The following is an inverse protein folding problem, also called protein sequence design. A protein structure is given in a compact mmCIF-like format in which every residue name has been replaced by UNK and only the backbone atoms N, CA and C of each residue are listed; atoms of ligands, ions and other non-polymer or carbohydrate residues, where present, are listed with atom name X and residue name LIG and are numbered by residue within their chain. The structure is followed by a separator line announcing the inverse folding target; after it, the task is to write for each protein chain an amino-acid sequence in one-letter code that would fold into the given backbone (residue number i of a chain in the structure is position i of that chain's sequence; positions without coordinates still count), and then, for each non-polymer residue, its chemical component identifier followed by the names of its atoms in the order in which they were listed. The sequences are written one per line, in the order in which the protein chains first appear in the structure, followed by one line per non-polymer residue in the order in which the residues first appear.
data_IF_447833388484
#
_entry.id   IF_447833388484
#
_cell.length_a   1.000
_cell.length_b   1.000
_cell.length_c   1.000
_cell.angle_alpha   90.00
_cell.angle_beta   90.00
_cell.angle_gamma   90.00
#
_symmetry.space_group_name_H-M   'P 1'
#
loop_
_entity.id
_entity.type
_entity.pdbx_description
1 polymer ?
#
# COMPACT_ATOMS: atom_id res chain seq x y z
N UNK A 1 -16.13 1.65 0.05
CA UNK A 1 -14.91 1.61 1.17
C UNK A 1 -14.41 3.02 1.86
N UNK A 2 -13.84 3.16 3.06
CA UNK A 2 -12.94 3.94 3.52
C UNK A 2 -11.35 3.65 3.55
N UNK A 3 -11.19 4.93 2.35
CA UNK A 3 -9.27 4.50 2.69
C UNK A 3 -8.70 5.03 3.76
N UNK A 4 -7.72 4.84 4.24
CA UNK A 4 -6.47 5.72 4.99
C UNK A 4 -6.29 7.12 4.51
N UNK A 5 -6.65 8.22 5.39
CA UNK A 5 -6.08 9.54 4.46
C UNK A 5 -5.03 9.31 4.25
N UNK A 6 -3.74 9.00 5.19
CA UNK A 6 -2.58 8.79 4.59
C UNK A 6 -2.04 7.43 5.36
N UNK A 7 -0.72 7.24 4.67
CA UNK A 7 0.11 5.98 4.77
C UNK A 7 0.22 5.85 6.67
N UNK A 8 0.59 4.70 6.93
CA UNK A 8 0.57 4.55 8.48
C UNK A 8 1.74 5.43 8.83
N UNK A 9 1.36 5.72 10.11
CA UNK A 9 2.54 6.43 10.59
C UNK A 9 3.45 5.74 11.53
N UNK A 10 4.82 6.04 11.61
CA UNK A 10 5.67 5.13 12.67
C UNK A 10 4.89 4.91 14.15
N UNK A 11 4.12 6.73 14.59
CA UNK A 11 3.36 6.40 15.79
C UNK A 11 2.31 5.22 15.80
N UNK A 12 1.43 5.62 14.84
CA UNK A 12 0.40 4.47 14.88
C UNK A 12 0.96 3.40 14.93
N UNK A 13 1.99 2.89 14.26
CA UNK A 13 2.67 1.20 14.24
C UNK A 13 2.87 1.09 15.22
N UNK A 14 3.63 2.11 16.21
CA UNK A 14 4.07 1.42 17.76
C UNK A 14 3.11 1.62 18.36
N UNK A 15 1.55 2.29 18.67
CA UNK A 15 0.78 1.87 19.51
C UNK A 15 -0.02 0.51 19.20
N UNK A 16 0.24 -0.10 18.25
CA UNK A 16 -0.82 -1.29 17.80
C UNK A 16 0.23 -2.28 17.66
N UNK A 17 1.67 -2.08 17.19
CA UNK A 17 2.34 -3.29 17.54
C UNK A 17 3.10 -3.57 18.37
N UNK A 18 3.54 -2.21 19.04
CA UNK A 18 4.83 -2.27 20.13
C UNK A 18 5.73 -2.01 19.86
N UNK A 19 5.94 -2.22 19.03
CA UNK A 19 7.31 -1.87 18.03
C UNK A 19 7.26 -0.56 17.22
N UNK A 20 8.38 0.35 16.93
CA UNK A 20 8.88 0.85 15.35
C UNK A 20 9.98 0.19 15.00
N UNK A 21 9.64 -0.51 14.10
CA UNK A 21 11.13 -0.94 13.00
C UNK A 21 11.90 -0.20 12.18
N UNK A 22 11.18 1.51 12.26
CA UNK A 22 11.61 2.09 11.12
C UNK A 22 13.09 2.47 11.60
N UNK A 23 13.67 2.83 10.26
CA UNK A 23 14.65 3.12 10.32
C UNK A 23 15.04 4.46 10.19
N UNK A 24 15.86 5.35 11.79
CA UNK A 24 16.45 6.53 12.03
C UNK A 24 17.00 7.56 11.05
N UNK A 25 17.71 6.67 10.26
CA UNK A 25 18.71 7.28 9.10
C UNK A 25 18.28 8.08 8.09
N UNK A 26 16.90 7.29 7.59
CA UNK A 26 16.34 8.02 7.25
C UNK A 26 14.58 9.10 7.23
N UNK A 27 14.18 8.75 8.19
CA UNK A 27 13.48 9.48 8.86
C UNK A 27 13.04 10.28 10.39
N UNK A 28 12.66 11.45 10.56
CA UNK A 28 12.53 12.55 11.28
C UNK A 28 11.68 12.44 11.91
N UNK A 29 10.68 11.34 12.23
CA UNK A 29 10.11 11.16 13.53
C UNK A 29 8.59 10.30 13.36
N UNK A 30 8.06 10.65 14.58
CA UNK A 30 6.66 9.48 14.55
C UNK A 30 5.90 10.15 13.80
N UNK A 31 5.83 10.86 12.93
CA UNK A 31 4.57 11.62 11.80
C UNK A 31 5.35 11.01 10.51
N UNK A 32 6.05 10.47 10.24
CA UNK A 32 6.51 9.90 9.17
C UNK A 32 6.27 8.76 8.96
N UNK A 33 6.06 8.12 7.72
CA UNK A 33 5.35 6.78 7.65
C UNK A 33 6.38 5.85 8.33
N UNK A 34 5.84 4.46 8.39
CA UNK A 34 5.93 3.53 8.93
C UNK A 34 6.62 2.79 7.52
N UNK A 35 8.29 2.54 8.07
CA UNK A 35 8.47 1.94 6.73
C UNK A 35 9.45 0.03 7.97
N UNK A 36 10.53 -0.12 6.82
CA UNK A 36 11.25 -1.26 7.58
C UNK A 36 9.92 -2.48 8.13
N UNK A 37 8.96 -2.20 7.53
CA UNK A 37 7.65 -3.82 7.43
C UNK A 37 7.76 -4.54 6.50
N UNK A 38 7.11 -5.52 6.54
CA UNK A 38 7.08 -6.42 5.83
C UNK A 38 5.21 -6.75 5.22
N UNK A 39 5.20 -7.47 4.41
CA UNK A 39 3.76 -7.80 3.56
C UNK A 39 2.63 -8.65 5.01
N UNK A 40 3.51 -9.61 6.00
CA UNK A 40 2.97 -9.86 7.44
C UNK A 40 2.76 -9.22 8.20
N UNK A 41 3.88 -7.96 8.55
CA UNK A 41 3.46 -7.02 9.05
C UNK A 41 2.27 -6.05 9.28
N UNK A 42 1.81 -5.53 8.02
CA UNK A 42 0.64 -5.13 7.40
C UNK A 42 -0.40 -5.80 7.80
N UNK A 43 -0.48 -6.82 7.34
CA UNK A 43 -1.74 -7.52 7.84
C UNK A 43 -2.18 -7.96 9.30
N UNK A 44 -0.99 -8.01 10.29
CA UNK A 44 -1.32 -8.24 11.43
C UNK A 44 -1.58 -6.77 12.09
N UNK A 45 -1.10 -6.05 11.72
CA UNK A 45 -1.51 -4.56 12.09
C UNK A 45 -2.95 -4.41 11.95
N UNK A 46 -3.25 -4.70 10.69
CA UNK A 46 -4.79 -4.64 10.34
C UNK A 46 -5.33 -5.14 11.63
N UNK A 47 -5.26 -6.58 11.40
CA UNK A 47 -6.16 -7.30 12.52
C UNK A 47 -6.07 -7.07 14.04
N UNK A 48 -4.81 -6.22 14.42
CA UNK A 48 -4.59 -6.38 15.94
C UNK A 48 -5.29 -4.78 16.15
N UNK A 49 -5.57 -3.73 14.95
CA UNK A 49 -6.20 -2.99 15.01
C UNK A 49 -7.34 -2.71 14.98
N UNK A 50 -8.09 -4.14 14.06
CA UNK A 50 -9.54 -4.43 14.75
C UNK A 50 -9.92 -4.96 15.39
N UNK A 51 -9.28 -5.96 16.43
CA UNK A 51 -9.81 -6.45 17.52
C UNK A 51 -9.63 -4.95 18.49
N UNK A 52 -8.42 -4.13 18.40
CA UNK A 52 -8.57 -3.26 19.06
C UNK A 52 -10.07 -2.37 19.11
N UNK A 53 -10.52 -2.05 18.48
CA UNK A 53 -11.59 -0.94 17.42
C UNK A 53 -13.03 -2.75 17.71
N UNK A 54 -12.78 -3.40 18.43
CA UNK A 54 -14.23 -4.62 18.58
C UNK A 54 -14.73 -4.73 16.92
N UNK A 55 -14.08 -4.54 15.74
CA UNK A 55 -14.46 -5.14 14.65
C UNK A 55 -13.79 -6.97 14.48
N UNK A 56 -14.34 -7.65 13.64
CA UNK A 56 -14.04 -8.68 13.32
C UNK A 56 -12.72 -8.36 11.94
N UNK A 57 -12.07 -8.98 12.69
CA UNK A 57 -10.50 -9.10 11.74
C UNK A 57 -11.03 -9.96 9.93
N UNK A 58 -9.89 -9.05 9.20
CA UNK A 58 -10.19 -9.58 8.02
C UNK A 58 -9.39 -10.82 7.50
N UNK A 59 -8.14 -11.12 8.43
CA UNK A 59 -7.37 -11.76 7.67
C UNK A 59 -7.28 -13.64 8.63
N UNK A 60 -6.85 -14.48 8.19
CA UNK A 60 -6.78 -15.88 8.32
C UNK A 60 -5.21 -16.16 8.47
N UNK A 61 -4.27 -16.83 9.18
CA UNK A 61 -2.91 -17.10 9.01
C UNK A 61 -3.35 -18.63 9.70
N UNK A 62 -2.73 -19.71 9.54
CA UNK A 62 -2.37 -20.71 9.89
C UNK A 62 -1.19 -20.59 10.80
N UNK A 63 -1.95 -20.79 12.12
CA UNK A 63 -1.03 -21.30 13.33
C UNK A 63 -1.26 -19.72 14.35
N UNK A 64 -1.84 -19.04 13.38
CA UNK A 64 -1.76 -17.71 14.53
C UNK A 64 -3.66 -17.66 14.73
N UNK A 65 -3.27 -17.51 15.99
CA UNK A 65 -4.81 -18.17 16.58
C UNK A 65 -5.02 -16.47 17.90
N UNK A 66 -3.95 -15.69 18.62
CA UNK A 66 -4.19 -14.62 18.85
C UNK A 66 -3.88 -13.68 18.15
N UNK A 67 -4.37 -12.68 17.97
CA UNK A 67 -3.81 -11.93 17.06
C UNK A 67 -3.64 -10.73 18.21
N UNK A 68 -4.19 -10.40 19.22
CA UNK A 68 -4.09 -9.49 19.85
C UNK A 68 -2.90 -9.56 20.86
N UNK A 69 -2.33 -10.74 21.21
CA UNK A 69 -0.93 -10.53 21.97
C UNK A 69 0.29 -11.10 20.94
N UNK A 70 -0.18 -11.42 19.41
CA UNK A 70 0.81 -11.78 18.76
C UNK A 70 2.24 -10.41 19.18
N UNK A 71 3.64 -10.65 19.27
CA UNK A 71 4.44 -10.17 19.52
C UNK A 71 5.00 -9.40 18.03
N UNK A 72 5.94 -8.50 17.83
CA UNK A 72 6.06 -8.23 16.13
C UNK A 72 7.43 -8.76 15.80
N UNK A 73 8.40 -9.38 16.90
CA UNK A 73 9.49 -10.30 16.71
C UNK A 73 8.92 -11.54 16.22
N UNK A 74 7.40 -12.35 16.41
CA UNK A 74 7.15 -13.73 16.29
C UNK A 74 6.30 -13.36 14.85
N UNK A 75 6.52 -12.31 13.80
CA UNK A 75 6.49 -12.42 12.91
C UNK A 75 7.14 -12.96 11.45
N UNK A 76 6.95 -13.74 11.01
CA UNK A 76 8.29 -13.76 10.34
C UNK A 76 8.43 -12.57 9.22
N UNK A 77 10.09 -12.42 9.29
CA UNK A 77 10.30 -11.36 8.04
C UNK A 77 11.86 -12.30 7.85
N UNK A 78 12.20 -11.65 6.72
CA UNK A 78 13.41 -11.85 6.03
C UNK A 78 14.44 -10.48 5.92
N UNK A 79 15.82 -10.32 6.10
CA UNK A 79 16.60 -9.22 5.56
C UNK A 79 17.76 -9.44 4.39
N UNK A 80 17.61 -11.01 3.54
CA UNK A 80 18.33 -11.66 3.10
C UNK A 80 18.24 -10.83 1.42
N UNK A 81 18.41 -9.27 1.33
CA UNK A 81 19.27 -9.48 0.00
C UNK A 81 19.50 -10.38 -1.04
N UNK A 82 20.76 -11.70 -0.66
CA UNK A 82 20.82 -12.99 -0.94
C UNK A 82 20.08 -13.69 -0.74
N UNK A 83 19.05 -13.71 -1.89
CA UNK A 83 18.34 -15.21 -2.19
C UNK A 83 19.28 -16.27 -1.97
N UNK A 84 19.99 -16.72 -1.40
CA UNK A 84 21.10 -17.72 -1.52
C UNK A 84 20.84 -19.27 -1.25
N UNK A 85 19.75 -18.92 -0.45
CA UNK A 85 18.93 -20.74 0.21
C UNK A 85 17.79 -20.86 0.00
N UNK A 86 17.15 -20.19 -0.85
CA UNK A 86 16.07 -20.03 -1.45
C UNK A 86 15.39 -20.24 -0.56
N UNK A 87 15.01 -19.38 0.02
CA UNK A 87 14.05 -18.29 1.00
C UNK A 87 12.49 -18.22 0.63
N UNK A 88 11.99 -18.70 0.85
CA UNK A 88 10.53 -18.63 0.33
C UNK A 88 9.46 -17.57 1.46
N UNK A 89 10.13 -17.05 2.45
CA UNK A 89 9.03 -17.03 3.50
C UNK A 89 8.44 -18.03 4.53
N UNK A 90 7.49 -17.42 5.01
CA UNK A 90 6.64 -18.76 5.59
C UNK A 90 5.59 -18.92 4.69
N UNK A 91 5.48 -20.19 4.96
CA UNK A 91 4.47 -20.75 4.11
C UNK A 91 2.74 -20.46 4.46
N UNK A 92 2.76 -20.63 5.86
CA UNK A 92 1.55 -20.27 6.39
C UNK A 92 0.96 -18.57 6.38
N UNK A 93 1.80 -18.06 6.48
CA UNK A 93 1.82 -16.35 6.52
C UNK A 93 1.61 -16.13 4.27
N UNK A 94 1.99 -16.99 3.61
CA UNK A 94 1.95 -16.60 2.08
C UNK A 94 0.56 -17.18 1.86
N UNK A 95 0.34 -18.77 2.63
CA UNK A 95 -1.33 -18.94 2.75
C UNK A 95 -2.14 -18.16 3.37
N UNK A 96 -2.35 -16.81 4.10
CA UNK A 96 -2.80 -15.99 4.37
C UNK A 96 -4.41 -16.04 3.74
N UNK A 97 -5.80 -15.58 4.20
CA UNK A 97 -6.70 -15.35 3.57
C UNK A 97 -7.28 -14.34 3.90
N UNK A 98 -8.14 -13.28 3.28
CA UNK A 98 -9.13 -12.77 3.61
C UNK A 98 -10.60 -12.93 3.91
N UNK A 99 -11.12 -12.67 4.48
CA UNK A 99 -12.48 -12.69 4.90
C UNK A 99 -13.04 -11.56 4.71
N UNK A 100 -14.05 -10.74 3.25
CA UNK A 100 -14.06 -9.80 2.20
C UNK A 100 -15.53 -9.54 3.18
N UNK A 101 -16.43 -10.25 3.88
CA UNK A 101 -17.61 -10.18 4.58
C UNK A 101 -17.12 -9.29 5.80
N UNK A 102 -15.51 -9.51 6.42
CA UNK A 102 -15.06 -8.37 8.14
C UNK A 102 -15.34 -7.09 7.93
N UNK A 103 -15.95 -7.22 9.06
CA UNK A 103 -15.89 -5.14 8.86
C UNK A 103 -14.72 -4.52 9.38
N UNK A 104 -13.57 -5.60 9.39
CA UNK A 104 -12.53 -4.61 10.54
C UNK A 104 -11.98 -4.13 9.28
N UNK A 105 -10.45 -4.00 9.29
CA UNK A 105 -9.38 -3.31 8.49
C UNK A 105 -8.91 -4.20 7.69
N UNK A 106 -8.57 -3.90 6.62
CA UNK A 106 -6.96 -4.45 5.29
C UNK A 106 -6.59 -3.78 4.64
N UNK A 107 -5.52 -4.33 4.06
CA UNK A 107 -4.73 -3.52 2.93
C UNK A 107 -5.54 -3.37 2.05
N UNK A 108 -6.07 -2.64 0.70
CA UNK A 108 -6.44 -2.24 -0.42
C UNK A 108 -6.26 -3.95 -1.27
N UNK A 109 -6.68 -3.70 -2.04
CA UNK A 109 -6.55 -4.02 -3.12
C UNK A 109 -6.04 -3.32 -4.12
N UNK A 110 -5.08 -3.44 -5.34
CA UNK A 110 -4.47 -3.08 -6.24
C UNK A 110 -5.41 -2.03 -7.08
N UNK A 111 -6.51 -2.35 -7.48
CA UNK A 111 -7.69 -1.84 -8.42
C UNK A 111 -8.22 -0.56 -7.24
N UNK A 112 -8.14 -1.02 -6.07
CA UNK A 112 -9.10 -0.19 -4.83
C UNK A 112 -8.23 0.74 -4.93
N UNK A 113 -7.01 0.37 -4.56
CA UNK A 113 -5.83 1.82 -4.40
C UNK A 113 -5.86 2.36 -5.91
N UNK A 114 -4.94 2.20 -6.87
CA UNK A 114 -5.52 2.63 -8.36
C UNK A 114 -6.71 3.74 -8.16
N UNK A 115 -7.89 3.31 -8.09
CA UNK A 115 -9.47 4.07 -8.09
C UNK A 115 -8.81 5.01 -7.30
N UNK A 116 -8.93 4.84 -5.95
CA UNK A 116 -8.69 5.71 -5.35
C UNK A 116 -7.23 7.14 -5.56
N UNK A 117 -6.07 6.54 -5.90
CA UNK A 117 -5.06 7.42 -6.57
C UNK A 117 -5.55 8.09 -7.83
N UNK A 118 -6.26 7.40 -8.33
CA UNK A 118 -7.06 8.23 -9.73
C UNK A 118 -8.06 9.36 -9.44
N UNK A 119 -8.41 9.99 -7.95
CA UNK A 119 -9.34 10.74 -7.62
C UNK A 119 -10.86 10.12 -7.66
N UNK A 120 -11.09 8.38 -7.96
CA UNK A 120 -12.14 7.66 -8.21
C UNK A 120 -13.29 8.81 -9.30
N UNK A 121 -15.03 9.04 -9.15
CA UNK A 121 -15.44 9.71 -9.74
C UNK A 121 -15.41 11.02 -9.44
N UNK A 122 -14.57 11.18 -8.56
CA UNK A 122 -14.21 13.30 -8.67
C UNK A 122 -13.08 13.34 -9.51
N UNK A 123 -12.44 12.72 -10.26
CA UNK A 123 -11.61 13.41 -11.45
C UNK A 123 -12.71 14.35 -11.94
N UNK A 124 -11.43 15.22 -12.12
CA UNK A 124 -12.16 16.51 -13.33
C UNK A 124 -12.25 15.91 -14.25
N UNK A 125 -11.83 14.71 -14.96
CA UNK A 125 -11.93 13.96 -16.03
C UNK A 125 -13.20 13.50 -16.59
N UNK A 126 -13.86 12.89 -15.32
CA UNK A 126 -14.99 12.35 -15.23
C UNK A 126 -15.82 11.93 -16.49
N UNK A 127 -15.65 12.67 -17.33
CA UNK A 127 -16.07 12.93 -18.93
C UNK A 127 -14.83 11.31 -19.28
N UNK A 128 -14.48 10.66 -19.14
CA UNK A 128 -13.80 9.70 -19.42
C UNK A 128 -14.38 8.64 -18.80
N UNK A 129 -14.73 9.01 -17.21
CA UNK A 129 -15.54 7.50 -16.94
C UNK A 129 -16.78 7.44 -17.45
N UNK A 130 -17.33 6.30 -18.00
CA UNK A 130 -18.87 6.50 -18.54
C UNK A 130 -19.99 6.01 -16.97
N UNK A 131 -21.20 5.98 -17.71
CA UNK A 131 -22.37 6.06 -16.26
C UNK A 131 -22.13 4.36 -15.43
N UNK A 132 -21.66 3.78 -16.17
CA UNK A 132 -20.91 2.33 -15.57
C UNK A 132 -19.93 2.41 -14.78
N UNK A 133 -19.28 3.29 -14.69
CA UNK A 133 -17.87 3.09 -13.96
C UNK A 133 -16.29 3.00 -14.45
N UNK A 134 -16.95 2.97 -15.83
CA UNK A 134 -15.09 2.37 -17.11
C UNK A 134 -14.84 3.61 -17.46
N UNK A 135 -13.68 3.16 -17.44
CA UNK A 135 -12.66 4.26 -18.39
C UNK A 135 -12.04 3.89 -19.53
N UNK A 136 -13.27 4.38 -20.56
CA UNK A 136 -13.61 3.74 -21.79
C UNK A 136 -12.33 4.48 -22.71
N UNK A 137 -11.96 4.95 -22.29
CA UNK A 137 -10.59 6.11 -22.88
C UNK A 137 -9.47 5.65 -22.96
N UNK A 138 -9.03 4.58 -21.62
CA UNK A 138 -7.99 4.46 -21.04
C UNK A 138 -7.17 5.38 -21.08
N UNK A 139 -7.47 6.35 -20.78
CA UNK A 139 -6.87 7.73 -19.81
C UNK A 139 -6.34 7.12 -18.39
N UNK A 140 -5.41 7.38 -18.25
CA UNK A 140 -4.41 7.73 -16.97
C UNK A 140 -4.25 8.73 -16.28
N UNK A 141 -4.16 9.02 -15.12
CA UNK A 141 -4.00 10.14 -14.52
C UNK A 141 -1.91 9.61 -14.46
N UNK A 142 -1.20 10.87 -15.27
CA UNK A 142 -0.13 10.23 -14.23
C UNK A 142 0.54 10.58 -12.88
N UNK A 143 0.11 11.26 -12.18
CA UNK A 143 -0.26 11.37 -10.11
C UNK A 143 -0.97 11.65 -9.76
N UNK A 144 -1.20 10.86 -8.74
CA UNK A 144 -2.24 11.71 -7.92
C UNK A 144 -2.45 12.69 -7.45
N UNK A 145 -3.52 13.45 -8.07
CA UNK A 145 -3.55 14.86 -7.38
C UNK A 145 -3.64 15.67 -8.75
N UNK A 146 -2.49 15.16 -9.55
CA UNK A 146 -2.14 16.15 -11.03
C UNK A 146 -3.40 16.02 -12.23
N UNK A 147 -4.04 17.01 -13.04
CA UNK A 147 -4.62 17.48 -13.63
C UNK A 147 -4.38 17.02 -15.30
N UNK A 148 -2.84 16.44 -15.13
CA UNK A 148 -2.29 16.72 -16.48
C UNK A 148 -2.29 14.48 -16.35
N UNK A 149 -2.36 14.42 -18.23
CA UNK A 149 -1.45 12.72 -18.28
C UNK A 149 -0.61 12.14 -18.42
N UNK A 150 0.36 13.70 -18.60
CA UNK A 150 1.44 13.55 -19.48
C UNK A 150 2.42 13.00 -17.54
N UNK A 151 3.76 12.27 -17.55
CA UNK A 151 4.67 12.67 -16.32
C UNK A 151 5.30 13.57 -16.39
N UNK A 152 4.89 14.63 -15.73
CA UNK A 152 5.69 16.06 -15.98
C UNK A 152 6.36 16.32 -14.28
N UNK A 153 6.84 15.68 -13.82
CA UNK A 153 7.65 15.83 -12.73
C UNK A 153 7.45 17.75 -12.02
N UNK A 154 7.27 18.96 -12.60
CA UNK A 154 7.25 20.26 -12.27
C UNK A 154 5.88 19.84 -11.81
N UNK A 155 5.13 19.17 -11.28
CA UNK A 155 3.70 19.40 -10.98
C UNK A 155 3.97 18.10 -10.04
N UNK A 156 4.56 17.28 -10.19
CA UNK A 156 4.20 16.28 -8.99
C UNK A 156 5.43 16.68 -7.31
N UNK A 157 6.25 17.69 -7.68
CA UNK A 157 6.60 18.08 -6.75
C UNK A 157 6.21 18.25 -5.76
N UNK A 158 4.64 19.35 -6.16
CA UNK A 158 3.62 19.72 -5.17
C UNK A 158 2.54 18.74 -3.98
N UNK A 159 2.79 17.13 -4.73
CA UNK A 159 1.72 16.05 -4.82
C UNK A 159 2.67 15.16 -3.55
N UNK A 160 3.88 14.79 -3.97
CA UNK A 160 4.76 13.61 -3.64
C UNK A 160 5.99 13.95 -3.19
N UNK A 161 6.66 12.90 -2.34
CA UNK A 161 7.88 13.44 -1.75
C UNK A 161 8.53 12.20 -2.58
N UNK A 162 9.86 12.15 -3.56
CA UNK A 162 10.85 11.19 -4.58
C UNK A 162 11.62 12.28 -4.49
N UNK A 163 12.63 11.34 -5.71
CA UNK A 163 14.11 11.54 -5.15
C UNK A 163 14.85 12.55 -5.04
N UNK A 164 14.42 13.76 -5.90
CA UNK A 164 14.92 15.10 -6.09
C UNK A 164 14.27 15.88 -4.91
N UNK A 165 13.35 15.58 -4.43
CA UNK A 165 13.03 16.41 -3.42
C UNK A 165 13.18 16.10 -1.93
N UNK A 166 13.41 14.75 -1.77
CA UNK A 166 12.75 13.64 -0.57
C UNK A 166 14.07 14.17 0.60
N UNK A 167 15.58 14.86 0.12
CA UNK A 167 15.88 15.09 0.81
C UNK A 167 17.03 13.33 1.35
N UNK A 168 16.64 12.28 0.53
CA UNK A 168 17.08 11.05 1.41
C UNK A 168 16.46 10.95 2.20
N UNK A 169 15.25 11.39 2.64
CA UNK A 169 14.36 10.76 4.09
C UNK A 169 12.77 10.49 3.27
N UNK A 170 12.19 9.76 4.10
CA UNK A 170 10.64 9.79 4.34
C UNK A 170 10.54 11.33 5.16
N UNK A 171 9.14 11.58 5.17
CA UNK A 171 8.63 12.93 5.39
C UNK A 171 7.33 12.64 6.22
N UNK A 172 6.74 13.79 7.22
CA UNK A 172 5.52 13.42 7.98
C UNK A 172 4.26 13.30 6.72
N UNK A 173 3.72 12.54 7.05
CA UNK A 173 2.19 12.11 6.08
C UNK A 173 1.34 13.31 6.34
N UNK A 174 0.71 13.52 4.95
CA UNK A 174 0.16 14.75 4.84
C UNK A 174 0.94 15.73 4.26
N UNK A 175 1.99 16.14 4.22
CA UNK A 175 3.44 17.20 3.99
C UNK A 175 3.08 17.75 3.06
N UNK A 176 2.35 16.94 1.77
CA UNK A 176 2.29 17.87 0.44
C UNK A 176 0.70 17.83 0.11
N UNK A 177 0.24 18.29 -1.22
CA UNK A 177 -1.20 18.22 -1.53
C UNK A 177 -1.99 17.24 -1.71
N UNK A 178 -3.03 16.85 -1.31
CA UNK A 178 -4.18 15.88 -1.26
C UNK A 178 -4.75 15.30 -2.36
N UNK A 179 -5.10 14.47 -3.31
CA UNK A 179 -5.68 14.20 -4.76
C UNK A 179 -7.43 14.81 -4.16
N UNK A 180 -7.65 14.56 -5.35
CA UNK A 180 -9.26 15.28 -5.88
C UNK A 180 -10.32 14.21 -3.94
N UNK A 181 -9.66 13.25 -3.72
CA UNK A 181 -10.90 13.08 -2.27
C UNK A 181 -10.16 13.25 -1.20
N UNK A 182 -8.98 13.87 -1.25
CA UNK A 182 -8.44 14.74 0.11
C UNK A 182 -7.39 13.47 0.38
N UNK A 183 -6.62 12.22 -0.31
CA UNK A 183 -5.86 11.17 0.22
C UNK A 183 -4.26 11.81 -0.33
N UNK A 184 -3.51 11.87 0.97
CA UNK A 184 -2.18 12.48 0.75
C UNK A 184 -1.20 11.63 0.28
N UNK A 185 -0.13 11.62 -0.37
CA UNK A 185 1.24 10.88 -0.27
C UNK A 185 0.46 9.08 -0.57
N UNK A 186 -0.36 9.66 -1.94
CA UNK A 186 -0.69 8.26 -3.01
C UNK A 186 0.20 8.68 -4.23
N UNK A 187 0.95 9.22 -4.13
CA UNK A 187 2.87 8.96 -4.82
C UNK A 187 3.67 9.37 -3.63
N UNK A 188 4.68 8.67 -3.87
CA UNK A 188 5.56 9.21 -3.14
C UNK A 188 5.70 8.76 -1.76
N UNK A 189 6.64 9.60 -0.94
CA UNK A 189 6.96 9.47 0.38
C UNK A 189 7.37 7.63 1.07
N UNK A 190 6.16 6.77 0.51
CA UNK A 190 6.67 5.08 1.01
C UNK A 190 6.13 4.63 -0.17
N UNK A 191 6.41 3.17 -0.77
CA UNK A 191 6.02 2.27 -1.68
C UNK A 191 4.63 1.55 -0.57
N UNK A 192 3.20 1.39 -0.96
CA UNK A 192 2.59 0.45 -0.25
C UNK A 192 2.04 -0.42 -0.46
N UNK A 193 2.35 -1.67 0.42
CA UNK A 193 1.72 -3.00 0.50
C UNK A 193 0.40 -2.92 -0.16
N UNK A 194 -0.38 -3.51 -1.16
CA UNK A 194 -1.54 -3.91 -1.94
C UNK A 194 -1.54 -5.50 -1.30
N UNK A 195 -2.96 -6.26 -1.20
CA UNK A 195 -3.50 -7.07 -0.61
C UNK A 195 -2.74 -8.66 -1.67
N UNK A 196 -2.89 -7.50 -3.27
CA UNK A 196 -2.49 -8.82 -4.45
C UNK A 196 -1.55 -9.40 -4.83
N UNK A 197 -1.57 -10.75 -5.16
CA UNK A 197 -0.29 -11.47 -5.61
C UNK A 197 0.03 -10.33 -7.07
N UNK A 198 1.74 -10.45 -7.12
CA UNK A 198 1.71 -10.37 -8.22
C UNK A 198 1.66 -11.11 -9.74
N UNK A 199 1.17 -11.25 -10.70
CA UNK A 199 0.75 -12.15 -11.62
C UNK A 199 2.07 -12.48 -12.47
N UNK A 200 2.02 -13.76 -12.82
CA UNK A 200 3.05 -13.84 -13.86
C UNK A 200 3.40 -13.22 -15.08
N UNK A 201 2.19 -12.83 -15.51
CA UNK A 201 2.24 -12.36 -17.23
C UNK A 201 2.78 -10.77 -16.87
N UNK A 202 3.11 -9.62 -15.49
CA UNK A 202 3.14 -8.38 -15.89
C UNK A 202 1.81 -7.53 -15.90
N UNK A 203 0.66 -7.80 -16.54
CA UNK A 203 -0.13 -7.44 -17.26
C UNK A 203 -1.43 -7.54 -16.37
N UNK A 204 -2.32 -6.81 -16.40
CA UNK A 204 -3.60 -6.69 -15.55
C UNK A 204 -4.50 -7.80 -16.77
N UNK A 205 -5.54 -8.50 -15.88
CA UNK A 205 -6.14 -8.95 -16.46
C UNK A 205 -7.17 -8.44 -17.61
N UNK A 206 -7.20 -9.02 -18.67
CA UNK A 206 -8.24 -8.44 -20.11
C UNK A 206 -9.85 -8.53 -19.43
N UNK A 207 -10.54 -7.62 -20.37
CA UNK A 207 -11.96 -7.69 -20.39
C UNK A 207 -12.67 -7.13 -18.72
N UNK A 208 -13.76 -7.55 -18.61
CA UNK A 208 -14.18 -6.92 -17.66
C UNK A 208 -14.52 -7.82 -16.19
N UNK A 209 -14.33 -7.52 -15.55
CA UNK A 209 -13.45 -7.91 -13.83
C UNK A 209 -14.72 -7.56 -12.69
N UNK A 210 -15.14 -8.64 -12.45
CA UNK A 210 -15.97 -8.04 -11.01
C UNK A 210 -15.11 -8.52 -9.80
N UNK A 211 -15.06 -7.43 -8.69
CA UNK A 211 -14.11 -7.43 -7.28
C UNK A 211 -13.00 -8.58 -7.72
N UNK A 212 -11.87 -7.77 -8.60
CA UNK A 212 -10.56 -8.39 -8.61
C UNK A 212 -9.85 -8.31 -7.43
N UNK A 213 -9.47 -9.33 -6.98
CA UNK A 213 -8.73 -9.67 -6.05
C UNK A 213 -7.04 -9.92 -6.31
N UNK A 214 -6.12 -9.44 -7.21
CA UNK A 214 -5.27 -10.58 -7.88
C UNK A 214 -5.24 -11.40 -8.21
N UNK A 215 -4.32 -12.26 -8.83
CA UNK A 215 -3.59 -13.60 -9.08
C UNK A 215 -3.94 -14.37 -7.75
N UNK A 216 -4.38 -15.45 -8.09
CA UNK A 216 -4.55 -16.47 -7.19
C UNK A 216 -3.03 -16.81 -5.92
N UNK A 217 -2.48 -16.57 -7.05
CA UNK A 217 -1.20 -17.34 -6.20
C UNK A 217 0.30 -16.23 -6.49
N UNK A 218 0.92 -16.03 -6.12
CA UNK A 218 2.38 -15.87 -6.66
C UNK A 218 3.85 -15.99 -5.25
N UNK A 219 5.12 -15.32 -5.98
CA UNK A 219 6.17 -15.50 -5.30
C UNK A 219 5.90 -13.95 -4.59
N UNK A 220 5.55 -12.61 -5.04
CA UNK A 220 5.84 -11.16 -4.67
C UNK A 220 4.26 -11.24 -4.61
N UNK A 221 4.11 -9.84 -3.63
CA UNK A 221 2.51 -9.18 -3.00
C UNK A 221 3.38 -7.43 -4.43
N UNK A 222 2.08 -7.59 -4.58
CA UNK A 222 1.94 -5.92 -5.41
C UNK A 222 2.35 -5.04 -4.56
N UNK A 223 3.36 -3.76 -4.44
CA UNK A 223 3.39 -2.37 -3.79
C UNK A 223 2.97 -1.29 -4.98
N UNK A 224 2.88 -0.04 -4.84
CA UNK A 224 2.35 1.08 -5.26
C UNK A 224 2.37 2.36 -4.63
N UNK A 225 2.71 3.45 -5.82
CA UNK A 225 2.86 4.83 -5.34
C UNK A 225 4.07 5.32 -5.42
N UNK A 226 5.88 4.82 -5.44
CA UNK A 226 6.38 5.15 -5.34
C UNK A 226 6.90 5.13 -3.78
N UNK A 227 8.70 6.08 -4.06
CA UNK A 227 8.80 6.39 -2.75
C UNK A 227 9.39 7.50 -2.67
N UNK A 228 9.85 8.45 -1.31
CA UNK A 228 11.42 9.12 -1.04
C UNK A 228 12.60 8.86 -2.01
N UNK A 229 12.80 7.64 -2.43
CA UNK A 229 14.30 6.97 -3.02
C UNK A 229 14.35 7.55 -4.44
N UNK A 230 13.31 6.68 -5.34
CA UNK A 230 12.71 6.16 -6.73
C UNK A 230 12.37 7.38 -7.43
N UNK A 231 13.04 8.14 -8.70
CA UNK A 231 12.20 8.80 -9.72
C UNK A 231 11.18 8.97 -9.94
N UNK A 232 10.72 10.20 -10.36
CA UNK A 232 9.10 10.52 -10.85
C UNK A 232 8.56 9.43 -11.41
N UNK A 233 9.09 8.77 -12.20
CA UNK A 233 8.43 7.83 -12.85
C UNK A 233 8.22 6.47 -12.21
N UNK A 234 8.20 6.25 -10.77
CA UNK A 234 7.97 5.35 -10.64
C UNK A 234 6.52 5.88 -9.07
N UNK A 235 6.67 7.15 -9.03
CA UNK A 235 5.56 7.57 -8.49
C UNK A 235 4.12 7.77 -9.46
N UNK A 236 4.26 7.14 -10.44
CA UNK A 236 3.26 7.63 -11.43
C UNK A 236 2.48 6.36 -10.72
N UNK A 237 0.51 6.70 -10.72
CA UNK A 237 -0.56 6.26 -10.74
C UNK A 237 -0.22 4.61 -11.60
N UNK A 238 0.19 4.92 -12.61
CA UNK A 238 0.38 3.79 -13.83
C UNK A 238 1.08 2.94 -13.66
N UNK A 239 2.60 3.29 -12.54
CA UNK A 239 3.65 2.33 -12.16
C UNK A 239 3.04 1.27 -10.90
N UNK A 240 3.68 0.27 -11.53
CA UNK A 240 3.18 -0.96 -11.06
C UNK A 240 4.67 -1.34 -10.15
N UNK A 241 5.06 -2.40 -8.92
CA UNK A 241 6.07 -2.94 -8.17
C UNK A 241 5.47 -3.55 -7.38
N UNK A 242 6.70 -4.93 -6.95
CA UNK A 242 6.43 -6.00 -5.96
C UNK A 242 7.69 -6.04 -5.69
N UNK A 243 7.07 -7.32 -4.33
CA UNK A 243 8.41 -8.00 -3.60
C UNK A 243 8.18 -9.21 -2.91
N UNK A 244 8.91 -9.72 -2.15
CA UNK A 244 8.78 -11.17 -1.49
C UNK A 244 7.76 -10.24 -0.19
N UNK A 245 6.95 -10.78 0.32
CA UNK A 245 5.98 -11.05 1.76
C UNK A 245 6.25 -10.73 2.70
N UNK A 246 7.67 -11.32 2.75
CA UNK A 246 8.91 -11.20 3.97
C UNK A 246 9.84 -10.55 3.66
N UNK A 247 9.77 -9.17 2.75
CA UNK A 247 10.79 -8.77 2.88
C UNK A 247 10.59 -7.27 2.68
N UNK A 248 11.09 -6.91 3.75
CA UNK A 248 11.45 -5.32 4.67
C UNK A 248 12.48 -3.95 3.84
N UNK A 249 12.07 -2.83 3.36
CA UNK A 249 12.90 -2.10 2.86
C UNK A 249 12.42 -0.96 3.12
N UNK A 250 13.37 0.44 3.44
CA UNK A 250 13.50 1.40 4.36
C UNK A 250 12.83 2.38 3.32
N UNK A 251 12.31 2.07 2.17
CA UNK A 251 10.82 2.60 1.33
C UNK A 251 9.70 2.17 1.08
N UNK A 252 9.47 1.32 2.02
CA UNK A 252 8.41 0.37 1.88
C UNK A 252 7.28 0.50 3.47
N UNK A 253 6.03 0.96 3.16
CA UNK A 253 4.82 0.91 4.27
C UNK A 253 3.54 0.79 3.61
N UNK A 254 2.55 1.03 4.20
CA UNK A 254 0.97 0.82 3.82
C UNK A 254 -0.02 1.69 4.13
N UNK A 255 -0.76 1.88 3.66
CA UNK A 255 -2.20 2.42 3.71
C UNK A 255 -3.21 1.23 4.06
N UNK A 256 -4.53 1.51 4.90
CA UNK A 256 -5.19 0.70 4.91
C UNK A 256 -6.59 1.35 4.84
N UNK A 257 -7.31 0.06 4.51
CA UNK A 257 -9.26 0.03 3.98
C UNK A 257 -9.96 -0.16 5.07
N UNK A 258 -10.88 0.18 4.73
CA UNK A 258 -12.32 -0.09 5.81
C UNK A 258 -13.53 -0.61 5.57
N UNK A 259 -14.33 -1.82 4.55
CA UNK A 259 -15.40 -1.58 4.16
C UNK A 259 -16.57 -0.77 4.92
N UNK A 260 -17.52 -0.29 3.91
CA UNK A 260 -18.25 0.29 4.63
C UNK A 260 -19.52 -0.26 4.62
N UNK A 261 -20.37 -0.68 5.35
CA UNK A 261 -21.30 -2.08 5.39
C UNK A 261 -22.59 -0.97 5.38
#
# INVERSE_FOLDING_TARGET
YSLSKYQITRQQFLDIMGADPSDETCSNGMKDPVQMINWYHAIAFCNKLSLLEGLTPAYTVEGVSDWANLDFDDIPSGDDYNHKNGDVGDANWNAATCDWEANGYRLPTEMEWMWAAMGADKDARADAIDAEGINRTGYTKGYAGSTEGDYDSENLVDYAWFDENSFDETHFVGGRLPNELGLHDMSGNVDEWCWDWWGEDDDYPTGTLTDYRGAGSGSDRVIRGGSWRYYDSACAVADRSCNFPYFWINSGGFRILRPVL
#
